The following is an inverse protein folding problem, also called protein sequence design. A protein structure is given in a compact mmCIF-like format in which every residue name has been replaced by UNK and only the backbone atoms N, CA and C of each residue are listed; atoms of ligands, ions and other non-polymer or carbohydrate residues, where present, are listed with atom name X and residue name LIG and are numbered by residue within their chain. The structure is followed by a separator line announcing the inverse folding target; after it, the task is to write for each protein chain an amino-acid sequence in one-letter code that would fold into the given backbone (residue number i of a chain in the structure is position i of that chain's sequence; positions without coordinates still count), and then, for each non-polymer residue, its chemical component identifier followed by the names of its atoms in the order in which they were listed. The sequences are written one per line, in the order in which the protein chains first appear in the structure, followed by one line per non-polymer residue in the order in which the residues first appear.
data_IF_902412244305
#
_entry.id   IF_902412244305
#
_cell.length_a   1.000
_cell.length_b   1.000
_cell.length_c   1.000
_cell.angle_alpha   90.00
_cell.angle_beta   90.00
_cell.angle_gamma   90.00
#
_symmetry.space_group_name_H-M   'P 1'
#
loop_
_entity.id
_entity.type
_entity.pdbx_description
1 polymer ?
#
# COMPACT_ATOMS: atom_id res chain seq x y z
N UNK A 1 3.18 18.18 -3.95
CA UNK A 1 2.41 16.69 -4.19
C UNK A 1 3.20 15.67 -3.80
N UNK A 2 3.24 15.05 -2.94
CA UNK A 2 4.02 13.95 -2.92
C UNK A 2 3.39 12.39 -3.20
N UNK A 3 3.96 11.41 -3.62
CA UNK A 3 3.22 10.37 -3.96
C UNK A 3 3.90 8.97 -3.11
N UNK A 4 2.64 8.46 -2.94
CA UNK A 4 2.56 7.20 -1.79
C UNK A 4 2.56 6.30 -2.51
N UNK A 5 2.95 5.12 -2.14
CA UNK A 5 2.41 3.29 -2.53
C UNK A 5 1.80 2.96 -1.68
N UNK A 6 0.67 2.49 -1.27
CA UNK A 6 -0.07 1.93 -1.22
C UNK A 6 0.05 0.17 -1.26
N UNK A 7 0.56 -0.62 -0.50
CA UNK A 7 0.58 -2.14 -0.66
C UNK A 7 -0.06 -2.65 0.48
N UNK A 8 -1.57 -3.79 -0.42
CA UNK A 8 -2.17 -4.51 0.56
C UNK A 8 -1.86 -5.75 0.27
N UNK A 9 -2.36 -6.92 1.15
CA UNK A 9 -2.49 -8.27 0.28
C UNK A 9 -3.74 -9.05 0.90
N UNK A 10 -3.89 -10.11 0.49
CA UNK A 10 -5.04 -10.52 1.08
C UNK A 10 -5.62 -12.37 0.42
N UNK A 11 -6.81 -12.35 0.95
CA UNK A 11 -7.00 -14.57 0.58
C UNK A 11 -8.09 -14.63 -0.67
N UNK A 12 -7.62 -15.27 -1.52
CA UNK A 12 -9.02 -15.30 -2.89
C UNK A 12 -10.46 -15.55 -1.86
N UNK A 13 -10.29 -16.07 -0.32
CA UNK A 13 -11.62 -16.53 0.24
C UNK A 13 -12.14 -15.71 1.25
N UNK A 14 -10.97 -15.07 1.78
CA UNK A 14 -11.14 -13.71 2.85
C UNK A 14 -11.09 -12.38 2.57
N UNK A 15 -10.68 -12.24 1.09
CA UNK A 15 -10.56 -10.61 0.87
C UNK A 15 -9.19 -10.03 1.58
N UNK A 16 -9.01 -9.06 1.00
CA UNK A 16 -7.97 -8.25 1.71
C UNK A 16 -7.89 -8.57 3.30
N UNK A 17 -6.74 -8.35 3.74
CA UNK A 17 -5.98 -8.46 5.12
C UNK A 17 -5.63 -6.76 5.30
N UNK A 18 -6.28 -6.27 6.02
CA UNK A 18 -6.53 -4.47 6.32
C UNK A 18 -4.98 -4.49 7.12
N UNK A 19 -4.43 -5.41 7.55
CA UNK A 19 -3.27 -5.14 8.74
C UNK A 19 -2.32 -5.39 7.76
N UNK A 20 -2.09 -5.93 6.55
CA UNK A 20 -1.04 -6.12 5.98
C UNK A 20 -0.66 -4.39 5.08
N UNK A 21 -1.86 -3.17 5.14
CA UNK A 21 -1.66 -2.40 4.89
C UNK A 21 -0.51 -1.57 5.05
N UNK A 22 0.32 -0.76 4.12
CA UNK A 22 1.92 0.11 4.01
C UNK A 22 1.56 1.51 3.48
N UNK A 23 2.38 2.29 4.08
CA UNK A 23 2.42 3.41 2.30
C UNK A 23 3.82 3.45 2.65
N UNK A 24 3.73 3.76 1.36
CA UNK A 24 5.41 4.08 1.60
C UNK A 24 5.75 5.10 0.34
N UNK A 25 6.71 5.88 0.36
CA UNK A 25 7.35 7.31 -0.21
C UNK A 25 8.06 6.37 -1.41
N UNK A 26 8.76 5.23 -1.36
CA UNK A 26 9.84 4.86 -2.51
C UNK A 26 9.48 3.63 -2.95
N UNK A 27 9.20 3.35 -4.21
CA UNK A 27 8.97 2.42 -5.06
C UNK A 27 9.58 1.62 -4.60
N UNK A 28 10.55 1.51 -4.85
CA UNK A 28 11.98 0.32 -4.13
C UNK A 28 11.43 -0.02 -3.21
N UNK A 29 11.30 0.42 -1.84
CA UNK A 29 10.78 -0.48 -0.25
C UNK A 29 9.65 -0.89 -0.80
N UNK A 30 8.38 0.12 -1.41
CA UNK A 30 7.26 -0.94 -1.61
C UNK A 30 7.09 -2.15 -2.65
N UNK A 31 7.57 -2.02 -3.39
CA UNK A 31 8.18 -3.26 -4.23
C UNK A 31 8.52 -4.20 -3.59
N UNK A 32 9.22 -4.07 -2.79
CA UNK A 32 9.87 -5.43 -2.24
C UNK A 32 9.16 -5.64 -1.20
N UNK A 33 8.29 -4.86 -0.48
CA UNK A 33 7.28 -5.18 0.06
C UNK A 33 6.23 -5.81 -0.45
N UNK A 34 5.61 -5.62 -1.72
CA UNK A 34 4.58 -6.31 -2.34
C UNK A 34 5.15 -7.54 -2.56
N UNK A 35 6.37 -7.71 -2.72
CA UNK A 35 6.93 -9.39 -3.20
C UNK A 35 6.71 -9.64 -1.72
N UNK A 36 7.28 -9.81 -0.71
CA UNK A 36 7.14 -10.23 0.11
C UNK A 36 5.85 -11.15 0.65
N UNK A 37 5.12 -10.33 0.64
CA UNK A 37 3.22 -10.13 1.48
C UNK A 37 2.91 -11.22 -0.18
N UNK A 38 3.20 -11.22 -1.47
CA UNK A 38 2.67 -11.98 -2.54
C UNK A 38 3.02 -13.62 -2.25
N UNK A 39 4.59 -13.65 -2.00
CA UNK A 39 4.59 -15.23 -1.46
C UNK A 39 4.46 -15.52 0.11
N UNK A 40 3.78 -14.78 0.66
CA UNK A 40 2.60 -14.96 1.70
C UNK A 40 1.66 -15.05 1.95
N UNK A 41 0.67 -14.53 0.78
CA UNK A 41 -0.57 -14.41 0.65
C UNK A 41 -1.43 -14.84 -0.80
N UNK A 42 -2.29 -14.87 -0.83
CA UNK A 42 -2.61 -15.33 -2.43
C UNK A 42 -2.49 -14.19 -3.11
N UNK A 43 -2.49 -13.13 -3.02
CA UNK A 43 -2.43 -12.08 -4.09
C UNK A 43 -2.03 -10.70 -3.10
N UNK A 44 -1.08 -9.71 -3.32
CA UNK A 44 -1.04 -9.10 -3.10
C UNK A 44 -0.76 -7.51 -4.03
N UNK A 45 -1.17 -6.22 -3.48
CA UNK A 45 -1.50 -5.17 -4.83
C UNK A 45 -1.08 -3.99 -4.08
N UNK A 46 -0.63 -2.86 -5.18
CA UNK A 46 -0.14 -2.05 -5.53
C UNK A 46 -0.79 -0.94 -6.02
N UNK A 47 -1.39 0.42 -5.02
CA UNK A 47 -1.86 1.40 -5.41
C UNK A 47 -1.13 2.74 -5.41
N UNK A 48 -0.66 3.46 -6.59
CA UNK A 48 0.31 4.80 -6.39
C UNK A 48 -1.01 5.81 -6.17
N UNK A 49 -0.70 6.59 -5.08
CA UNK A 49 -1.79 8.13 -4.84
C UNK A 49 -1.36 9.17 -4.76
N UNK A 50 -1.28 10.43 -5.31
CA UNK A 50 -0.83 11.33 -4.74
C UNK A 50 -1.75 12.26 -3.72
N UNK A 51 -0.23 12.66 -2.64
CA UNK A 51 -1.29 13.37 -1.60
C UNK A 51 -0.62 14.82 -1.30
N UNK A 52 -1.94 15.62 -1.05
CA UNK A 52 -1.13 17.20 -1.12
C UNK A 52 -1.11 17.63 0.67
N UNK A 53 0.19 17.43 1.00
CA UNK A 53 0.33 17.71 2.45
C UNK A 53 -0.89 19.01 2.84
N UNK A 54 -1.09 19.76 2.03
CA UNK A 54 -2.22 20.84 2.73
C UNK A 54 -3.51 19.99 2.61
N UNK A 55 -4.11 19.52 1.98
CA UNK A 55 -4.99 18.90 1.80
C UNK A 55 -5.37 18.23 3.09
N UNK A 56 -3.81 17.53 3.66
CA UNK A 56 -4.26 16.66 4.59
C UNK A 56 -4.10 17.76 5.96
N UNK A 57 -3.75 18.02 5.85
CA UNK A 57 -3.88 19.56 6.85
C UNK A 57 -5.30 20.26 6.95
N UNK A 58 -5.75 20.32 6.25
CA UNK A 58 -7.25 20.92 6.53
C UNK A 58 -8.05 19.38 6.49
N UNK A 59 -7.70 18.21 6.28
CA UNK A 59 -8.59 17.13 5.84
C UNK A 59 -8.87 17.13 7.84
N UNK A 60 -7.47 17.61 8.78
CA UNK A 60 -7.34 17.21 10.16
C UNK A 60 -8.27 18.59 11.00
#
# INVERSE_FOLDING_TARGET
MTKVYAVIAGFDYEGEVFSTLRLFDCFSTADAYLKHLDAEYDYALMETREVCMESALCAA
#
